data_IF_237914628250
#
_entry.id   IF_237914628250
#
_cell.length_a   1.000
_cell.length_b   1.000
_cell.length_c   1.000
_cell.angle_alpha   90.00
_cell.angle_beta   90.00
_cell.angle_gamma   90.00
#
_symmetry.space_group_name_H-M   'P 1'
#
loop_
_entity.id
_entity.type
_entity.pdbx_description
1 polymer ?
#
# COMPACT_ATOMS: atom_id res chain seq x y z
N UNK A 1 20.20 -4.27 13.03
CA UNK A 1 18.73 -4.34 13.49
C UNK A 1 18.37 -4.43 11.64
N UNK A 2 16.82 -4.64 11.50
CA UNK A 2 16.51 -5.49 10.05
C UNK A 2 15.20 -4.87 9.86
N UNK A 3 15.11 -4.06 8.93
CA UNK A 3 14.20 -3.21 8.63
C UNK A 3 13.48 -3.68 6.99
N UNK A 4 12.52 -3.88 6.83
CA UNK A 4 11.39 -3.81 6.01
C UNK A 4 11.17 -2.29 5.65
N UNK A 5 11.30 -1.77 4.60
CA UNK A 5 10.47 -0.80 3.58
C UNK A 5 9.40 -1.57 3.07
N UNK A 6 8.07 -1.05 2.95
CA UNK A 6 7.04 -1.80 2.02
C UNK A 6 6.30 -0.57 0.86
N UNK A 7 6.15 -0.65 -0.18
CA UNK A 7 4.98 0.05 -1.05
C UNK A 7 4.38 -0.95 -1.55
N UNK A 8 2.82 -0.19 -0.37
CA UNK A 8 1.90 -0.74 -0.83
C UNK A 8 1.03 -0.13 -2.25
N UNK A 9 0.02 -1.35 -2.69
CA UNK A 9 -0.85 -0.69 -3.58
C UNK A 9 -1.36 0.63 -3.50
N UNK A 10 -1.05 1.31 -4.37
CA UNK A 10 -1.60 1.36 -6.08
C UNK A 10 -0.35 2.02 -6.54
N UNK A 11 1.02 2.07 -6.33
CA UNK A 11 1.85 2.22 -7.54
C UNK A 11 1.87 1.76 -8.95
N UNK A 12 2.44 1.98 -9.52
CA UNK A 12 2.41 1.57 -11.20
C UNK A 12 3.25 0.52 -10.75
N UNK A 13 2.42 -0.54 -11.55
CA UNK A 13 3.38 -1.93 -11.73
C UNK A 13 4.66 -2.07 -12.13
N UNK A 14 4.71 -1.20 -13.35
CA UNK A 14 5.80 -1.57 -14.29
C UNK A 14 7.04 0.15 -13.70
N UNK A 15 7.03 0.68 -13.25
CA UNK A 15 7.73 1.48 -12.48
C UNK A 15 8.43 1.04 -11.03
N UNK A 16 9.97 1.32 -10.43
CA UNK A 16 10.46 1.07 -9.96
C UNK A 16 10.29 1.92 -8.47
N UNK A 17 9.97 1.88 -7.53
CA UNK A 17 9.55 2.81 -6.59
C UNK A 17 10.80 3.24 -6.00
N UNK A 18 11.08 4.44 -6.97
CA UNK A 18 12.02 5.60 -6.38
C UNK A 18 12.00 5.92 -5.06
N UNK A 19 11.23 6.49 -3.92
CA UNK A 19 10.81 6.69 -2.85
C UNK A 19 11.49 5.15 -1.92
N UNK A 20 11.10 4.07 -2.25
CA UNK A 20 11.86 2.78 -1.76
C UNK A 20 13.65 2.76 -2.14
N UNK A 21 13.89 2.89 -3.27
CA UNK A 21 15.29 3.17 -3.52
C UNK A 21 16.47 4.33 -3.21
N UNK A 22 15.50 5.34 -3.20
CA UNK A 22 16.75 6.15 -2.33
C UNK A 22 16.78 6.11 -1.10
N UNK A 23 15.16 5.47 -0.47
CA UNK A 23 15.75 5.36 1.14
C UNK A 23 16.55 4.35 1.87
N UNK A 24 16.04 3.32 0.76
CA UNK A 24 16.77 2.19 1.18
C UNK A 24 18.43 2.10 0.95
N UNK A 25 19.06 3.21 -0.41
CA UNK A 25 20.32 3.59 -0.30
C UNK A 25 21.18 4.33 0.96
N UNK A 26 20.19 5.09 1.07
CA UNK A 26 20.40 6.25 2.16
C UNK A 26 20.34 5.56 3.47
N UNK A 27 19.66 4.67 3.80
CA UNK A 27 20.00 4.16 5.70
C UNK A 27 21.21 3.29 5.32
N UNK A 28 21.27 2.53 4.20
CA UNK A 28 22.48 1.72 3.72
C UNK A 28 23.94 2.09 3.92
N UNK A 29 23.90 3.80 3.46
CA UNK A 29 25.16 4.30 3.53
C UNK A 29 25.21 4.83 5.29
N UNK A 30 24.22 5.50 6.14
CA UNK A 30 24.68 5.98 7.04
C UNK A 30 24.19 5.13 8.05
N UNK A 31 23.69 3.88 7.79
CA UNK A 31 23.93 3.12 8.94
C UNK A 31 24.23 1.57 8.49
N UNK A 32 25.57 1.50 7.95
CA UNK A 32 26.26 0.33 7.44
C UNK A 32 25.50 -1.28 8.50
N UNK A 33 25.63 -1.25 9.31
CA UNK A 33 25.04 -2.50 9.69
C UNK A 33 23.52 -3.04 9.79
N UNK A 34 23.11 -1.85 9.26
CA UNK A 34 21.88 -2.19 9.27
C UNK A 34 20.94 -3.19 7.81
N UNK A 35 20.45 -4.03 7.86
CA UNK A 35 19.76 -5.33 6.96
C UNK A 35 18.58 -4.08 6.40
N UNK A 36 18.57 -3.80 5.26
CA UNK A 36 17.09 -2.96 4.60
C UNK A 36 16.85 -3.94 3.27
N UNK A 37 15.60 -4.52 3.29
CA UNK A 37 14.60 -5.08 2.18
C UNK A 37 13.65 -4.26 2.09
N UNK A 38 13.58 -4.40 0.25
CA UNK A 38 12.44 -3.71 0.20
C UNK A 38 11.08 -4.79 -0.40
N UNK A 39 9.81 -4.17 -0.10
CA UNK A 39 8.99 -5.22 -0.44
C UNK A 39 7.52 -4.20 -1.43
N UNK A 40 7.11 -4.94 -2.41
CA UNK A 40 6.46 -4.15 -3.51
C UNK A 40 5.40 -4.66 -3.45
N UNK A 41 4.67 -4.31 -2.32
CA UNK A 41 2.89 -5.27 -2.51
C UNK A 41 2.18 -4.51 -3.82
N UNK A 42 2.47 -4.16 -4.56
CA UNK A 42 1.66 -2.94 -5.52
C UNK A 42 1.75 -4.33 -6.78
N UNK A 43 2.81 -4.89 -6.59
CA UNK A 43 3.43 -5.99 -7.41
C UNK A 43 2.61 -7.26 -7.93
N UNK A 44 2.37 -7.86 -6.53
CA UNK A 44 1.46 -8.86 -6.22
C UNK A 44 0.20 -8.31 -6.51
N UNK A 45 -0.27 -7.26 -5.98
CA UNK A 45 -1.92 -6.85 -6.00
C UNK A 45 -2.14 -7.04 -7.54
N UNK A 46 -1.33 -6.15 -8.55
CA UNK A 46 -1.32 -6.22 -9.96
C UNK A 46 -1.53 -7.59 -10.73
N UNK A 47 -0.87 -8.41 -10.30
CA UNK A 47 -0.64 -9.86 -10.54
C UNK A 47 -1.99 -10.32 -10.31
N UNK A 48 -2.87 -10.05 -8.83
CA UNK A 48 -4.33 -10.85 -8.69
C UNK A 48 -5.25 -10.18 -9.37
N UNK A 49 -5.32 -8.96 -9.58
CA UNK A 49 -6.47 -7.88 -10.54
C UNK A 49 -6.13 -7.28 -12.02
N UNK A 50 -5.53 -8.33 -12.37
CA UNK A 50 -4.93 -7.41 -14.31
C UNK A 50 -6.13 -8.40 -14.43
N UNK A 51 -6.74 -7.57 -15.40
CA UNK A 51 -6.28 -6.32 -16.32
C UNK A 51 -7.20 -4.70 -15.64
N UNK A 52 -7.62 -4.82 -14.80
CA UNK A 52 -8.14 -3.72 -13.83
C UNK A 52 -7.47 -2.82 -12.93
N UNK A 53 -6.08 -3.24 -12.66
CA UNK A 53 -5.18 -2.81 -11.69
C UNK A 53 -4.93 -1.12 -12.11
N UNK A 54 -5.32 -1.12 -13.28
CA UNK A 54 -4.61 0.71 -13.91
C UNK A 54 -5.49 1.71 -13.81
N UNK A 55 -6.84 0.73 -13.97
CA UNK A 55 -8.19 1.70 -14.07
C UNK A 55 -8.31 2.09 -12.22
N UNK A 56 -8.52 0.77 -11.32
CA UNK A 56 -8.89 0.95 -9.78
C UNK A 56 -7.36 2.36 -9.36
N UNK A 57 -6.04 2.09 -9.79
CA UNK A 57 -5.12 2.42 -8.82
C UNK A 57 -5.04 4.06 -9.32
N UNK A 58 -5.84 4.47 -10.22
CA UNK A 58 -5.63 6.39 -10.77
C UNK A 58 -7.15 6.35 -10.54
N UNK A 59 -7.90 5.48 -9.33
CA UNK A 59 -9.22 6.33 -9.06
C UNK A 59 -9.49 6.30 -7.46
N UNK A 60 -10.48 6.94 -6.78
CA UNK A 60 -10.52 6.80 -5.54
C UNK A 60 -10.97 5.24 -5.01
N UNK A 61 -11.37 4.26 -5.81
CA UNK A 61 -12.02 2.98 -5.96
C UNK A 61 -10.60 2.66 -4.91
N UNK A 62 -9.58 2.73 -5.34
CA UNK A 62 -8.02 2.23 -4.82
C UNK A 62 -8.33 2.32 -3.02
N UNK A 63 -8.79 3.55 -2.72
CA UNK A 63 -9.11 3.41 -1.12
C UNK A 63 -9.90 2.74 -0.97
N UNK A 64 -10.86 3.10 -1.66
CA UNK A 64 -12.43 2.11 -1.07
C UNK A 64 -12.57 0.53 -1.03
N UNK A 65 -11.73 0.08 -1.29
CA UNK A 65 -10.79 -1.65 -1.47
C UNK A 65 -10.61 -2.16 -0.30
N UNK A 66 -10.31 -0.91 0.16
CA UNK A 66 -9.19 -0.98 1.57
C UNK A 66 -10.21 -1.04 2.97
N UNK A 67 -11.39 -0.05 2.58
CA UNK A 67 -12.45 0.28 3.75
C UNK A 67 -12.97 -1.05 4.53
N UNK A 68 -12.97 -2.09 4.11
CA UNK A 68 -13.70 -3.01 4.69
C UNK A 68 -12.85 -4.06 5.76
N UNK A 69 -11.44 -3.80 5.07
CA UNK A 69 -10.73 -4.28 5.96
C UNK A 69 -10.49 -3.30 7.48
N UNK A 70 -10.55 -2.16 7.24
CA UNK A 70 -10.31 -1.15 8.66
C UNK A 70 -11.37 -1.66 9.49
N UNK A 71 -12.37 -0.86 8.39
CA UNK A 71 -13.81 -0.71 9.04
C UNK A 71 -14.77 -1.74 8.85
N UNK A 72 -15.28 -3.09 9.08
CA UNK A 72 -15.88 -4.07 8.44
C UNK A 72 -17.36 -3.58 8.17
N UNK A 73 -18.13 -2.64 9.61
CA UNK A 73 -18.99 -2.57 9.16
C UNK A 73 -19.63 -1.34 7.75
N UNK A 74 -18.46 -0.66 7.12
CA UNK A 74 -18.51 -0.09 6.25
C UNK A 74 -18.80 -0.69 4.73
N UNK A 75 -18.25 -2.28 5.46
CA UNK A 75 -18.57 -3.04 3.57
C UNK A 75 -19.80 -2.85 2.95
N UNK A 76 -20.86 -2.45 3.29
CA UNK A 76 -22.22 -1.93 2.18
C UNK A 76 -21.91 -0.62 1.78
N UNK A 77 -21.76 0.27 2.67
CA UNK A 77 -21.20 1.55 1.61
C UNK A 77 -19.88 1.58 0.60
N UNK A 78 -18.95 0.83 1.03
CA UNK A 78 -17.78 0.42 0.01
C UNK A 78 -18.32 -0.32 -1.10
N UNK A 79 -19.20 -1.37 -1.52
CA UNK A 79 -20.02 -1.83 -2.47
C UNK A 79 -20.59 -0.76 -3.11
N UNK A 80 -21.81 0.18 -2.64
CA UNK A 80 -22.63 0.97 -2.94
C UNK A 80 -21.25 2.32 -3.56
N UNK A 81 -19.96 2.71 -3.27
CA UNK A 81 -19.53 3.49 -3.63
C UNK A 81 -18.18 3.05 -5.22
N UNK A 82 -18.34 1.61 -4.99
CA UNK A 82 -17.80 0.70 -5.82
C UNK A 82 -18.69 0.67 -7.28
N UNK A 83 -19.74 0.52 -6.83
CA UNK A 83 -20.86 0.21 -8.25
C UNK A 83 -20.93 1.72 -8.83
N UNK A 84 -21.51 2.87 -7.79
CA UNK A 84 -21.28 3.81 -8.34
C UNK A 84 -20.00 4.92 -9.31
N UNK A 85 -19.03 3.94 -8.79
CA UNK A 85 -17.94 4.94 -9.52
C UNK A 85 -17.40 3.76 -10.76
N UNK A 86 -17.41 2.25 -10.43
CA UNK A 86 -17.07 1.43 -11.88
C UNK A 86 -17.86 1.73 -12.97
N UNK A 87 -19.19 2.73 -12.83
CA UNK A 87 -19.69 3.31 -14.26
C UNK A 87 -19.12 4.19 -15.19
N UNK A 88 -18.30 5.31 -13.61
CA UNK A 88 -17.80 6.14 -14.12
C UNK A 88 -16.21 6.10 -14.84
N UNK A 89 -15.46 5.03 -14.20
CA UNK A 89 -14.21 4.88 -14.89
C UNK A 89 -14.32 3.49 -15.75
N UNK A 90 -15.52 3.19 -16.31
CA UNK A 90 -15.33 2.06 -17.40
C UNK A 90 -14.54 0.83 -17.16
N UNK A 91 -14.46 0.21 -15.24
CA UNK A 91 -13.99 -1.16 -15.23
C UNK A 91 -14.48 -1.97 -16.47
N UNK A 92 -13.29 -2.70 -16.88
CA UNK A 92 -13.63 -3.78 -17.70
C UNK A 92 -14.65 -5.04 -17.45
N UNK A 93 -15.59 -5.09 -17.97
CA UNK A 93 -16.90 -5.80 -18.19
C UNK A 93 -16.30 -7.22 -17.83
N UNK A 94 -15.11 -7.60 -18.26
CA UNK A 94 -14.73 -9.47 -17.90
C UNK A 94 -14.25 -9.64 -16.89
N UNK A 95 -15.26 -9.18 -15.73
CA UNK A 95 -14.58 -9.21 -14.15
C UNK A 95 -16.36 -9.85 -13.80
N UNK A 96 -17.37 -9.28 -14.33
CA UNK A 96 -18.67 -9.62 -14.25
C UNK A 96 -19.37 -8.99 -12.93
N UNK A 97 -20.66 -9.79 -12.74
CA UNK A 97 -20.95 -8.81 -11.13
C UNK A 97 -20.70 -9.11 -10.11
N UNK A 98 -19.24 -10.24 -9.92
CA UNK A 98 -18.83 -10.05 -8.64
C UNK A 98 -17.71 -9.57 -8.43
N UNK A 99 -17.26 -8.43 -9.58
CA UNK A 99 -15.94 -7.90 -9.56
C UNK A 99 -15.62 -6.91 -8.14
N UNK A 100 -16.63 -6.71 -7.65
CA UNK A 100 -16.30 -6.06 -5.89
C UNK A 100 -15.88 -7.02 -5.01
N UNK A 101 -16.24 -8.49 -4.98
CA UNK A 101 -16.23 -8.98 -4.52
C UNK A 101 -14.41 -10.08 -4.57
N UNK A 102 -14.39 -9.59 -5.76
CA UNK A 102 -13.04 -10.60 -5.97
C UNK A 102 -11.56 -9.18 -6.02
N UNK A 103 -12.20 -8.30 -6.12
CA UNK A 103 -11.38 -7.35 -5.89
C UNK A 103 -11.11 -7.20 -4.33
N UNK A 104 -12.30 -7.43 -3.45
CA UNK A 104 -12.55 -7.30 -1.79
C UNK A 104 -11.46 -8.53 -1.80
N UNK A 105 -11.47 -9.86 -2.30
CA UNK A 105 -10.82 -10.60 -1.64
C UNK A 105 -9.38 -10.55 -2.17
N UNK A 106 -9.14 -10.31 -3.46
CA UNK A 106 -7.41 -9.63 -3.57
C UNK A 106 -6.41 -8.41 -2.72
N UNK A 107 -7.51 -7.83 -2.00
CA UNK A 107 -7.35 -6.74 -1.36
C UNK A 107 -6.64 -7.40 0.35
N UNK A 108 -7.51 -8.18 0.51
CA UNK A 108 -7.13 -9.06 2.18
C UNK A 108 -5.78 -9.78 1.87
N UNK A 109 -6.12 -10.58 0.22
CA UNK A 109 -5.01 -11.90 0.25
C UNK A 109 -3.71 -11.05 0.02
N UNK A 110 -3.39 -9.31 -0.59
CA UNK A 110 -2.25 -9.33 -0.75
C UNK A 110 -1.96 -8.35 0.84
N UNK A 111 -2.84 -7.87 1.51
CA UNK A 111 -2.48 -7.39 3.08
C UNK A 111 -1.97 -9.07 3.46
N UNK A 112 -2.68 -9.86 3.70
CA UNK A 112 -2.15 -11.44 4.65
C UNK A 112 -0.82 -11.59 3.83
N UNK A 113 -0.61 -11.50 2.52
CA UNK A 113 0.85 -12.14 1.71
C UNK A 113 1.74 -11.25 2.41
N UNK A 114 1.25 -9.61 2.42
CA UNK A 114 2.60 -8.90 2.92
C UNK A 114 2.98 -8.74 4.38
N UNK A 115 1.90 -9.29 5.03
CA UNK A 115 2.18 -9.22 6.48
C UNK A 115 2.84 -10.74 6.87
N UNK A 116 2.66 -11.87 6.13
CA UNK A 116 3.27 -12.89 6.39
C UNK A 116 4.78 -12.56 5.74
N UNK A 117 5.12 -11.53 4.49
CA UNK A 117 6.45 -11.32 4.43
C UNK A 117 6.97 -10.53 4.96
N UNK A 118 6.33 -9.81 6.57
CA UNK A 118 7.20 -9.09 6.63
C UNK A 118 7.57 -8.84 8.54
N UNK A 119 6.13 -10.41 9.05
CA UNK A 119 5.64 -10.00 10.41
C UNK A 119 6.25 -10.68 11.17
N UNK A 120 7.66 -11.29 10.92
CA UNK A 120 8.57 -12.03 12.16
C UNK A 120 9.74 -11.97 11.86
N UNK A 121 10.51 -11.20 10.67
CA UNK A 121 11.80 -10.95 10.30
C UNK A 121 12.86 -9.90 10.52
N UNK A 122 11.71 -9.02 11.02
CA UNK A 122 12.26 -7.48 11.14
C UNK A 122 12.27 -6.51 12.17
N UNK A 123 12.92 -5.97 12.48
CA UNK A 123 12.39 -5.34 13.55
C UNK A 123 11.69 -3.82 13.88
N UNK A 124 11.72 -3.38 12.68
CA UNK A 124 11.17 -1.78 11.93
C UNK A 124 10.39 -2.31 11.01
N UNK A 125 9.04 -1.75 10.27
CA UNK A 125 8.38 -2.24 9.15
C UNK A 125 8.27 -0.43 8.86
N UNK A 126 9.09 -0.01 7.71
CA UNK A 126 8.41 1.32 7.68
C UNK A 126 7.24 1.29 5.73
N UNK A 127 6.49 2.19 6.29
CA UNK A 127 5.85 2.31 4.97
C UNK A 127 6.17 3.44 4.10
N UNK A 128 6.81 3.26 2.63
CA UNK A 128 6.18 4.19 2.06
C UNK A 128 4.75 4.68 1.36
N UNK A 129 4.33 6.15 1.54
CA UNK A 129 3.05 6.17 1.00
C UNK A 129 2.94 7.84 0.18
N UNK A 130 2.40 7.16 -0.99
CA UNK A 130 2.58 8.26 -2.36
C UNK A 130 0.53 8.25 -2.48
N UNK A 131 0.46 8.42 -3.85
CA UNK A 131 -1.06 8.66 -3.94
C UNK A 131 -2.43 7.44 -3.34
N UNK A 132 -3.22 7.55 -2.78
CA UNK A 132 -4.12 6.36 -3.02
C UNK A 132 -3.73 5.05 -1.58
N UNK A 133 -1.98 5.32 -1.25
CA UNK A 133 -0.94 4.16 -0.55
C UNK A 133 -1.50 4.21 1.07
N UNK A 134 -2.36 5.09 1.55
CA UNK A 134 -2.96 5.03 3.01
C UNK A 134 -3.78 4.15 3.30
N UNK A 135 -4.81 3.65 3.06
CA UNK A 135 -5.45 2.52 3.98
C UNK A 135 -4.90 1.42 3.59
N UNK A 136 -3.87 1.02 2.48
CA UNK A 136 -3.65 -0.45 2.26
C UNK A 136 -2.16 -0.39 3.27
N UNK A 137 -1.87 0.39 3.27
CA UNK A 137 -0.69 0.82 4.42
C UNK A 137 -1.43 0.55 5.61
N UNK A 138 -2.65 1.29 5.98
CA UNK A 138 -2.91 0.91 7.55
C UNK A 138 -3.32 -0.72 7.58
N UNK A 139 -3.96 -0.95 6.78
CA UNK A 139 -4.75 -1.91 6.86
C UNK A 139 -3.59 -3.41 7.00
N UNK A 140 -2.32 -3.53 6.70
CA UNK A 140 -1.15 -4.38 6.70
C UNK A 140 -0.91 -3.72 8.58
N UNK A 141 -0.28 -2.24 8.61
CA UNK A 141 0.18 -1.45 10.19
C UNK A 141 -0.90 -2.37 11.19
N UNK A 142 -2.17 -2.34 11.33
CA UNK A 142 -3.82 -3.00 12.08
C UNK A 142 -2.92 -4.48 12.50
N UNK A 143 -2.45 -5.08 11.59
CA UNK A 143 -1.97 -6.58 11.42
C UNK A 143 -0.90 -6.51 12.02
N UNK A 144 0.35 -5.98 11.59
CA UNK A 144 1.07 -6.09 12.06
C UNK A 144 1.38 -5.48 13.87
N UNK A 145 0.77 -4.68 13.99
CA UNK A 145 0.65 -4.19 15.55
C UNK A 145 0.02 -4.85 16.37
N UNK A 146 -1.17 -5.77 15.60
CA UNK A 146 -2.28 -7.05 16.50
C UNK A 146 -0.57 -7.96 17.05
N UNK A 147 0.56 -8.60 16.53
CA UNK A 147 1.28 -8.96 16.42
C UNK A 147 2.62 -8.41 16.93
N UNK A 148 2.55 -7.47 17.90
CA UNK A 148 3.49 -6.84 18.73
C UNK A 148 4.23 -5.47 17.84
N UNK A 149 4.57 -5.75 16.44
CA UNK A 149 5.47 -5.15 15.72
C UNK A 149 5.59 -3.55 15.79
N UNK A 150 6.98 -3.07 15.62
CA UNK A 150 6.95 -1.48 15.93
C UNK A 150 6.96 -1.14 14.03
N UNK A 151 6.04 0.22 14.22
CA UNK A 151 5.74 0.64 12.79
C UNK A 151 6.11 1.98 12.69
N UNK A 152 6.85 2.11 11.59
CA UNK A 152 7.07 3.90 11.05
C UNK A 152 6.21 4.30 10.14
N UNK A 153 5.96 5.37 9.78
CA UNK A 153 5.20 5.56 8.47
C UNK A 153 6.02 6.60 8.35
N UNK A 154 6.54 6.76 6.84
CA UNK A 154 7.46 7.60 5.92
C UNK A 154 6.72 8.32 4.68
N UNK A 155 6.19 9.33 4.97
CA UNK A 155 5.69 9.85 3.99
C UNK A 155 6.86 11.06 2.96
N UNK A 156 6.68 10.41 1.30
CA UNK A 156 7.32 11.65 0.69
C UNK A 156 6.96 13.02 0.79
N UNK A 157 7.78 13.82 1.38
CA UNK A 157 7.63 15.32 1.16
C UNK A 157 7.75 15.67 -0.33
N UNK A 158 6.70 17.10 -0.30
CA UNK A 158 6.96 17.29 -1.40
C UNK A 158 8.30 17.57 -2.69
N UNK A 159 8.78 17.62 -3.23
CA UNK A 159 9.92 17.92 -3.67
C UNK A 159 9.70 19.72 -3.51
N UNK A 160 10.78 19.86 -2.59
CA UNK A 160 10.79 21.63 -2.22
C UNK A 160 10.57 21.98 -0.56
N UNK A 161 10.18 20.82 -0.16
CA UNK A 161 10.67 21.03 1.58
C UNK A 161 11.67 20.64 2.47
N UNK A 162 13.23 21.59 1.75
CA UNK A 162 14.57 21.37 2.69
C UNK A 162 14.06 22.57 3.42
N UNK A 163 14.21 22.24 4.51
CA UNK A 163 13.55 22.85 6.23
C UNK A 163 14.26 24.16 5.84
N UNK A 164 13.16 25.44 5.75
CA UNK A 164 13.92 26.33 6.65
C UNK A 164 14.30 26.36 8.01
N UNK A 165 15.94 26.16 8.23
CA UNK A 165 15.66 26.64 9.70
C UNK A 165 15.48 27.83 10.09
N UNK A 166 14.32 27.79 11.33
CA UNK A 166 14.07 28.73 12.26
C UNK A 166 15.01 29.19 13.28
N UNK A 167 15.96 30.13 12.75
CA UNK A 167 17.24 30.67 13.37
C UNK A 167 16.39 32.36 13.26
N UNK A 168 15.91 32.32 14.00
CA UNK A 168 15.59 33.93 14.91
C UNK A 168 14.35 33.87 15.49
#
# INVERSE_FOLDING_TARGET
MNIALVAMPWSQFDAPSTALGTLSALIRREYPDFTVDCHYGYVDMWQRIKPVYQQISNSPLAEIMFLPLLYPEETINAARWFAKMSDEISIDPILGDKVFDQILRATRDNVDAVVASVGDSYDLVGFTITYCQLFSSLAVAKKLKKKGMAISRLTPGPPGSVGRDSST
#
